data_IF_345593932678
#
_entry.id   IF_345593932678
#
_cell.length_a   1.000
_cell.length_b   1.000
_cell.length_c   1.000
_cell.angle_alpha   90.00
_cell.angle_beta   90.00
_cell.angle_gamma   90.00
#
_symmetry.space_group_name_H-M   'P 1'
#
loop_
_entity.id
_entity.type
_entity.pdbx_description
1 polymer ?
#
# COMPACT_ATOMS: atom_id res chain seq x y z
N UNK A 1 9.26 10.85 -3.30
CA UNK A 1 8.03 10.56 -3.45
C UNK A 1 7.65 9.56 -3.47
N UNK A 2 6.45 8.78 -2.79
CA UNK A 2 6.47 7.46 -3.02
C UNK A 2 5.41 6.72 -4.21
N UNK A 3 6.33 5.87 -4.90
CA UNK A 3 5.86 5.31 -5.72
C UNK A 3 5.40 3.63 -5.94
N UNK A 4 4.54 3.37 -6.59
CA UNK A 4 3.39 2.26 -6.39
C UNK A 4 4.03 1.35 -7.83
N UNK A 5 3.99 -0.11 -7.83
CA UNK A 5 4.03 -0.55 -9.19
C UNK A 5 3.20 -1.34 -9.11
N UNK A 6 2.29 -2.03 -10.12
CA UNK A 6 1.52 -3.21 -10.09
C UNK A 6 2.25 -4.17 -10.91
N UNK A 7 2.78 -5.27 -9.84
CA UNK A 7 3.68 -6.29 -10.41
C UNK A 7 2.96 -7.95 -11.09
N UNK A 8 2.47 -7.65 -12.28
CA UNK A 8 1.69 -8.92 -12.75
C UNK A 8 2.33 -9.72 -12.92
N UNK A 9 2.37 -11.01 -11.97
CA UNK A 9 3.13 -12.44 -11.94
C UNK A 9 1.96 -13.48 -12.17
N UNK A 10 2.28 -14.49 -12.91
CA UNK A 10 1.18 -15.68 -13.11
C UNK A 10 1.19 -16.07 -11.84
N UNK A 11 1.70 -16.48 -10.86
CA UNK A 11 1.69 -16.74 -10.09
C UNK A 11 1.35 -16.25 -8.11
N UNK A 12 1.65 -14.62 -8.13
CA UNK A 12 2.05 -14.01 -7.16
C UNK A 12 2.08 -12.51 -7.80
N UNK A 13 1.08 -12.26 -8.00
CA UNK A 13 0.81 -10.61 -8.49
C UNK A 13 1.23 -9.49 -7.23
N UNK A 14 1.83 -8.55 -7.24
CA UNK A 14 1.52 -7.60 -5.95
C UNK A 14 1.53 -6.15 -6.37
N UNK A 15 1.13 -5.32 -5.82
CA UNK A 15 1.52 -3.88 -5.57
C UNK A 15 2.41 -3.79 -4.47
N UNK A 16 3.46 -3.17 -5.31
CA UNK A 16 4.90 -2.59 -4.40
C UNK A 16 5.19 -1.01 -4.27
N UNK A 17 4.49 -0.56 -2.95
CA UNK A 17 5.16 0.59 -2.90
C UNK A 17 6.39 0.73 -2.48
N UNK A 18 6.97 1.77 -2.97
CA UNK A 18 9.08 2.27 -2.80
C UNK A 18 9.06 3.86 -2.68
N UNK A 19 9.73 3.87 -2.07
CA UNK A 19 10.36 5.16 -1.09
C UNK A 19 11.13 5.16 -0.33
N UNK A 20 11.26 6.39 0.26
CA UNK A 20 11.93 6.77 1.60
C UNK A 20 11.28 6.78 2.59
N UNK A 21 11.81 6.65 3.88
CA UNK A 21 10.75 6.90 5.05
C UNK A 21 9.67 8.23 4.98
N UNK A 22 10.23 8.95 4.62
CA UNK A 22 9.18 10.63 4.36
C UNK A 22 8.18 10.26 3.40
N UNK A 23 8.62 9.24 2.54
CA UNK A 23 7.35 9.02 1.31
C UNK A 23 6.12 8.44 1.88
N UNK A 24 6.70 7.57 3.17
CA UNK A 24 5.07 6.77 3.70
C UNK A 24 4.29 7.47 4.34
N UNK A 25 4.42 8.77 4.34
CA UNK A 25 3.58 9.36 5.56
C UNK A 25 2.27 9.85 4.42
N UNK A 26 1.96 10.13 3.33
CA UNK A 26 1.16 9.93 2.54
C UNK A 26 0.02 8.46 2.73
N UNK A 27 0.68 7.57 2.52
CA UNK A 27 -0.14 6.31 3.35
C UNK A 27 -0.55 5.93 3.99
N UNK A 28 0.12 6.63 5.54
CA UNK A 28 -0.24 6.83 6.41
C UNK A 28 -1.17 7.92 6.33
N UNK A 29 -1.08 8.76 6.06
CA UNK A 29 -2.44 10.04 6.07
C UNK A 29 -3.40 9.56 5.43
N UNK A 30 -3.87 8.65 4.83
CA UNK A 30 -5.04 8.09 3.96
C UNK A 30 -4.75 6.57 4.94
N UNK A 31 -4.54 5.96 5.40
CA UNK A 31 -4.74 4.93 6.05
C UNK A 31 -5.99 5.89 7.68
N UNK A 32 -4.93 6.76 7.96
CA UNK A 32 -6.03 7.92 9.55
C UNK A 32 -7.01 8.36 8.99
N UNK A 33 -7.20 9.23 7.40
CA UNK A 33 -8.38 9.29 7.02
C UNK A 33 -9.66 8.14 6.42
N UNK A 34 -9.25 6.75 6.09
CA UNK A 34 -9.91 5.92 5.97
C UNK A 34 -10.76 5.75 7.86
N UNK A 35 -9.85 5.59 8.63
CA UNK A 35 -10.22 4.89 9.79
C UNK A 35 -11.21 6.24 10.89
N UNK A 36 -10.78 6.88 10.23
CA UNK A 36 -11.84 7.94 11.09
C UNK A 36 -13.37 8.51 10.23
N UNK A 37 -12.99 8.32 8.56
CA UNK A 37 -13.88 9.05 8.08
C UNK A 37 -14.68 7.76 7.64
N UNK A 38 -14.36 6.58 7.47
CA UNK A 38 -14.46 5.32 6.54
C UNK A 38 -15.44 5.71 5.11
N UNK A 39 -15.10 6.24 4.29
CA UNK A 39 -14.77 6.68 3.26
C UNK A 39 -14.09 5.95 1.91
N UNK A 40 -14.07 5.41 1.19
CA UNK A 40 -12.77 5.03 0.32
C UNK A 40 -12.07 5.86 -0.13
N UNK A 41 -11.21 5.59 -0.19
CA UNK A 41 -9.91 6.87 -0.44
C UNK A 41 -9.13 6.55 -1.88
N UNK A 42 -9.12 7.57 -2.54
CA UNK A 42 -8.36 7.39 -3.82
C UNK A 42 -7.06 7.77 -3.93
N UNK A 43 -6.06 6.92 -4.05
CA UNK A 43 -4.87 7.47 -3.80
C UNK A 43 -3.92 8.48 -4.74
N UNK A 44 -4.80 7.69 -5.68
CA UNK A 44 -4.03 9.16 -6.98
C UNK A 44 -4.71 9.98 -6.92
N UNK A 45 -5.82 10.81 -6.37
CA UNK A 45 -5.79 11.83 -5.74
C UNK A 45 -4.64 12.93 -4.91
N UNK A 46 -3.71 12.06 -4.28
CA UNK A 46 -2.64 12.27 -3.29
C UNK A 46 -1.39 12.77 -4.36
N UNK A 47 -1.20 13.89 -4.21
CA UNK A 47 0.33 14.65 -5.70
C UNK A 47 1.30 13.46 -4.90
N UNK A 48 1.53 13.37 -3.39
CA UNK A 48 2.66 12.70 -3.24
C UNK A 48 3.00 11.10 -3.28
N UNK A 49 1.80 10.12 -3.75
CA UNK A 49 1.85 9.16 -4.49
C UNK A 49 1.68 9.10 -6.32
N UNK A 50 2.76 8.05 -6.40
CA UNK A 50 2.80 8.31 -7.60
C UNK A 50 2.35 6.81 -8.08
N UNK A 51 1.53 5.95 -9.11
CA UNK A 51 0.90 4.73 -9.37
C UNK A 51 1.14 4.90 -10.70
N UNK A 52 1.86 3.63 -11.17
CA UNK A 52 2.62 3.73 -12.38
C UNK A 52 1.31 2.70 -13.12
N UNK A 53 0.90 3.50 -13.84
CA UNK A 53 0.13 3.28 -14.75
C UNK A 53 -1.51 2.35 -14.25
N UNK A 54 -1.79 2.43 -12.89
CA UNK A 54 -2.99 1.84 -12.45
C UNK A 54 -3.31 2.63 -11.47
N UNK A 55 -5.14 2.28 -10.94
CA UNK A 55 -5.72 3.11 -10.00
C UNK A 55 -5.76 2.10 -8.59
N UNK A 56 -5.49 2.79 -7.56
CA UNK A 56 -5.55 2.11 -6.34
C UNK A 56 -6.72 2.92 -5.13
N UNK A 57 -7.93 2.14 -5.14
CA UNK A 57 -8.00 3.28 -3.59
C UNK A 57 -8.50 2.09 -2.39
N UNK A 58 -8.35 2.68 -1.42
CA UNK A 58 -8.54 1.87 -0.05
C UNK A 58 -9.95 1.84 0.80
N UNK A 59 -10.23 0.65 0.83
CA UNK A 59 -11.70 0.56 1.70
C UNK A 59 -12.50 0.15 3.21
N UNK A 60 -13.01 0.20 3.61
CA UNK A 60 -13.36 -0.52 4.74
C UNK A 60 -14.33 -1.69 4.21
N UNK A 61 -14.40 -3.03 5.11
CA UNK A 61 -15.11 -3.97 4.32
C UNK A 61 -16.03 -4.32 5.98
N UNK A 62 -16.82 -5.18 5.92
CA UNK A 62 -17.56 -5.24 7.08
C UNK A 62 -16.91 -6.68 7.83
N UNK A 63 -16.57 -7.44 7.05
CA UNK A 63 -16.03 -8.52 7.64
C UNK A 63 -14.53 -8.88 7.12
N UNK A 64 -13.51 -9.17 7.78
CA UNK A 64 -12.01 -9.42 7.61
C UNK A 64 -12.00 -10.69 6.32
N UNK A 65 -12.68 -11.22 6.21
CA UNK A 65 -13.19 -12.59 5.21
C UNK A 65 -13.17 -11.58 3.94
N UNK A 66 -13.70 -10.37 3.61
CA UNK A 66 -13.94 -9.89 2.51
C UNK A 66 -12.62 -8.64 1.91
N UNK A 67 -11.62 -8.82 3.38
CA UNK A 67 -10.20 -7.66 3.11
C UNK A 67 -9.20 -8.61 2.12
N UNK A 68 -8.18 -7.85 1.25
CA UNK A 68 -7.70 -8.35 0.49
C UNK A 68 -7.54 -6.91 -1.12
N UNK A 69 -6.86 -7.21 -1.92
CA UNK A 69 -7.05 -6.82 -2.79
C UNK A 69 -7.65 -7.25 -4.14
N UNK A 70 -8.81 -6.69 -4.92
CA UNK A 70 -9.56 -6.38 -5.30
C UNK A 70 -9.30 -6.08 -6.93
N UNK A 71 -9.24 -6.65 -8.43
CA UNK A 71 -8.83 -5.92 -9.23
C UNK A 71 -10.47 -6.06 -9.52
N UNK A 72 -11.00 -4.47 -9.73
CA UNK A 72 -11.96 -4.29 -10.63
C UNK A 72 -12.54 -4.04 -11.54
N UNK A 73 -11.05 -3.41 -12.69
CA UNK A 73 -11.44 -3.87 -14.49
C UNK A 73 -9.76 -3.30 -14.06
N UNK A 74 -9.42 -4.40 -15.43
CA UNK A 74 -8.29 -3.39 -16.21
C UNK A 74 -7.22 -2.23 -15.54
N UNK A 75 -6.65 -3.02 -14.55
CA UNK A 75 -5.71 -2.13 -13.75
C UNK A 75 -6.12 -0.92 -12.79
N UNK A 76 -7.60 -1.43 -12.52
CA UNK A 76 -7.84 -0.59 -11.34
C UNK A 76 -8.17 -1.90 -10.05
N UNK A 77 -7.64 -1.40 -9.10
CA UNK A 77 -7.46 -2.35 -7.81
C UNK A 77 -8.65 -1.39 -6.42
N UNK A 78 -8.93 -2.12 -5.73
CA UNK A 78 -9.26 -1.53 -4.67
C UNK A 78 -8.80 -2.53 -3.65
N UNK A 79 -8.26 -1.98 -2.59
CA UNK A 79 -7.17 -2.72 -0.97
C UNK A 79 -8.64 -2.43 0.10
N UNK A 80 -9.29 -3.66 0.11
CA UNK A 80 -10.59 -3.64 0.95
C UNK A 80 -9.99 -4.28 2.78
N UNK A 81 -10.40 -3.67 3.90
CA UNK A 81 -9.84 -4.29 4.98
C UNK A 81 -10.80 -4.06 5.87
N UNK A 82 -10.61 -4.74 6.70
CA UNK A 82 -11.86 -4.16 8.32
C UNK A 82 -10.69 -2.71 9.05
N UNK A 83 -11.70 -2.23 9.77
CA UNK A 83 -11.48 -0.96 10.42
C UNK A 83 -9.89 -1.38 11.24
N UNK A 84 -10.05 -2.27 12.06
CA UNK A 84 -9.21 -2.87 13.04
C UNK A 84 -8.36 -2.98 12.73
N UNK A 85 -8.08 -3.74 11.52
CA UNK A 85 -7.15 -4.00 10.20
C UNK A 85 -6.18 -3.24 9.65
N UNK A 86 -7.15 -1.65 9.24
CA UNK A 86 -6.53 -0.65 8.84
C UNK A 86 -6.18 0.19 9.97
N UNK A 87 -5.99 0.06 11.19
CA UNK A 87 -5.60 0.54 12.83
C UNK A 87 -4.55 -0.27 12.84
N UNK A 88 -4.24 -1.06 12.79
CA UNK A 88 -3.19 -2.16 12.99
C UNK A 88 -2.32 -1.94 11.84
N UNK A 89 -2.61 -1.77 10.81
CA UNK A 89 -1.78 -1.37 9.83
C UNK A 89 -1.17 0.55 9.22
N UNK A 90 -1.81 0.91 10.53
CA UNK A 90 -1.57 2.62 10.34
C UNK A 90 -0.59 2.53 11.73
N UNK A 91 -0.38 1.53 12.82
CA UNK A 91 0.06 1.70 13.88
C UNK A 91 1.27 1.62 13.36
N UNK A 92 1.39 0.15 12.64
CA UNK A 92 2.56 -0.67 12.54
C UNK A 92 3.63 0.32 11.37
N UNK A 93 2.75 1.21 10.66
CA UNK A 93 3.44 1.96 9.78
C UNK A 93 3.68 3.59 10.55
N UNK A 94 3.30 3.94 11.32
CA UNK A 94 3.55 5.00 12.48
C UNK A 94 4.80 4.50 13.02
N UNK A 95 5.03 3.28 13.65
CA UNK A 95 6.09 3.16 14.42
C UNK A 95 7.62 2.50 13.29
N UNK A 96 6.99 2.15 12.14
CA UNK A 96 8.24 2.33 11.16
C UNK A 96 8.65 3.69 11.32
N UNK A 97 7.90 4.32 11.32
CA UNK A 97 8.11 6.03 10.71
C UNK A 97 9.15 6.54 12.20
N UNK A 98 8.66 5.83 13.29
CA UNK A 98 9.26 7.04 14.29
C UNK A 98 10.92 6.29 14.70
N UNK A 99 10.88 4.54 14.49
CA UNK A 99 12.58 3.96 14.07
C UNK A 99 13.79 4.64 13.77
N UNK A 100 14.76 4.43 14.55
CA UNK A 100 16.03 5.18 14.19
C UNK A 100 16.02 4.51 12.71
N UNK A 101 17.61 4.75 11.68
CA UNK A 101 17.54 4.63 10.36
C UNK A 101 17.61 2.61 10.72
N UNK A 102 17.02 2.24 9.54
CA UNK A 102 16.56 0.75 9.43
C UNK A 102 17.30 0.58 8.38
N UNK A 103 18.63 -0.41 8.47
CA UNK A 103 19.30 -0.98 7.05
C UNK A 103 18.25 -2.09 7.17
N UNK A 104 17.38 -2.12 6.07
CA UNK A 104 16.46 -3.43 5.52
C UNK A 104 14.90 -3.19 4.86
N UNK A 105 14.57 -3.82 4.11
CA UNK A 105 13.56 -3.87 3.82
C UNK A 105 12.29 -4.49 4.87
N UNK A 106 11.42 -4.02 5.01
CA UNK A 106 10.23 -4.12 5.67
C UNK A 106 9.32 -4.70 4.84
N UNK A 107 8.37 -5.87 5.53
CA UNK A 107 7.31 -6.50 4.50
C UNK A 107 6.04 -6.26 5.43
N UNK A 108 4.96 -5.90 4.77
CA UNK A 108 4.07 -6.11 5.47
C UNK A 108 3.20 -6.77 4.48
N UNK A 109 2.26 -7.98 4.34
CA UNK A 109 1.48 -8.69 3.45
C UNK A 109 -0.12 -9.23 4.45
N UNK A 110 -0.84 -8.64 3.32
CA UNK A 110 -2.08 -8.92 3.59
C UNK A 110 -2.85 -10.06 2.40
N UNK A 111 -3.07 -10.79 3.04
CA UNK A 111 -3.52 -11.86 1.98
C UNK A 111 -4.75 -12.94 2.50
N UNK A 112 -5.91 -13.13 1.88
CA UNK A 112 -6.68 -14.20 1.37
C UNK A 112 -7.09 -13.75 0.28
N UNK A 113 -6.76 -15.53 -0.30
CA UNK A 113 -7.28 -16.36 -1.45
C UNK A 113 -7.69 -15.57 -3.72
N UNK A 114 -6.52 -16.32 -3.72
CA UNK A 114 -6.40 -15.59 -5.14
C UNK A 114 -5.51 -14.16 -5.84
N UNK A 115 -4.72 -14.24 -5.06
CA UNK A 115 -4.43 -13.15 -4.66
C UNK A 115 -3.18 -12.22 -4.82
N UNK A 116 -3.58 -10.54 -5.11
CA UNK A 116 -2.47 -9.54 -5.41
C UNK A 116 -1.91 -9.09 -3.92
N UNK A 117 -0.59 -9.26 -3.76
CA UNK A 117 0.51 -9.16 -2.49
C UNK A 117 0.10 -7.27 -2.29
N UNK A 118 0.09 -6.70 -1.20
CA UNK A 118 0.45 -5.48 -0.83
C UNK A 118 1.79 -5.44 -0.52
N UNK A 119 2.86 -4.73 -0.97
CA UNK A 119 4.26 -4.87 -0.36
C UNK A 119 5.04 -3.35 -0.09
N UNK A 120 5.32 -2.90 0.85
CA UNK A 120 6.17 -1.72 1.02
C UNK A 120 7.53 -2.11 1.23
N UNK A 121 8.58 -1.25 0.26
CA UNK A 121 9.84 -1.53 0.75
C UNK A 121 10.30 0.19 0.93
N UNK A 122 10.95 0.20 1.52
CA UNK A 122 12.05 1.19 2.31
C UNK A 122 13.22 1.07 1.83
N UNK A 123 14.27 2.83 1.34
CA UNK A 123 15.42 2.72 1.36
C UNK A 123 16.18 1.62 0.39
N UNK A 124 15.55 1.36 -0.51
CA UNK A 124 15.96 -0.07 -1.55
C UNK A 124 16.18 0.22 -3.07
N UNK A 125 16.00 1.78 -3.23
CA UNK A 125 15.90 1.83 -4.96
C UNK A 125 16.68 3.23 -5.29
N UNK A 126 18.04 3.47 -4.62
CA UNK A 126 18.89 3.72 -5.39
C UNK A 126 18.34 3.83 -7.24
N UNK A 127 18.12 5.46 -7.78
CA UNK A 127 17.96 5.81 -8.86
C UNK A 127 18.33 4.34 -10.00
N UNK A 128 19.62 4.27 -9.41
CA UNK A 128 20.28 3.06 -10.82
C UNK A 128 19.75 2.07 -11.14
N UNK A 129 18.85 1.14 -10.34
CA UNK A 129 18.37 0.19 -10.49
C UNK A 129 17.38 0.12 -11.62
N UNK A 130 16.65 0.99 -11.73
CA UNK A 130 15.35 0.98 -13.06
C UNK A 130 16.19 1.20 -14.43
N UNK A 131 17.47 1.83 -14.56
CA UNK A 131 18.27 2.15 -15.75
C UNK A 131 19.20 0.79 -16.67
N UNK A 132 18.71 0.00 -15.82
CA UNK A 132 19.45 -1.62 -16.88
C UNK A 132 18.19 -2.26 -17.54
#
# INVERSE_FOLDING_TARGET
MLRAYFLACDFYPQILFAGDKPDLVPLLDALDELTDFGQPISLQQDSRIYLQDFSLSLALCEAEAEGGVFELDAMRFEWRMSKDTALDFYQDLEDLLCQPELSGSLFFEMLRLDEIKIKISMNEFDDSYLQN
#
